data_IF_750037883551
#
_entry.id   IF_750037883551
#
_cell.length_a   1.000
_cell.length_b   1.000
_cell.length_c   1.000
_cell.angle_alpha   90.00
_cell.angle_beta   90.00
_cell.angle_gamma   90.00
#
_symmetry.space_group_name_H-M   'P 1'
#
loop_
_entity.id
_entity.type
_entity.pdbx_description
1 polymer ?
#
# COMPACT_ATOMS: atom_id res chain seq x y z
N UNK A 1 5.83 -0.74 -8.49
CA UNK A 1 5.19 -1.03 -7.14
C UNK A 1 6.72 -1.70 -6.32
N UNK A 2 6.23 -1.31 -5.05
CA UNK A 2 7.30 -1.49 -4.00
C UNK A 2 6.90 -3.00 -3.32
N UNK A 3 5.95 -2.98 -2.42
CA UNK A 3 5.02 -4.00 -1.36
C UNK A 3 3.79 -3.68 -2.00
N UNK A 4 3.21 -4.79 -1.13
CA UNK A 4 1.44 -4.77 -1.45
C UNK A 4 0.60 -3.87 -1.00
N UNK A 5 1.40 -2.56 0.07
CA UNK A 5 0.66 -1.49 0.42
C UNK A 5 0.98 0.02 0.05
N UNK A 6 2.18 -0.48 -1.05
CA UNK A 6 3.06 0.91 -1.29
C UNK A 6 3.67 0.75 -2.71
N UNK A 7 3.15 1.39 -3.41
CA UNK A 7 3.33 2.08 -5.03
C UNK A 7 4.57 3.61 -5.09
N UNK A 8 4.79 3.69 -5.97
CA UNK A 8 5.20 4.84 -6.61
C UNK A 8 4.01 5.61 -7.68
N UNK A 9 4.35 6.59 -6.98
CA UNK A 9 3.46 7.67 -7.89
C UNK A 9 3.83 8.65 -8.40
N UNK A 10 3.87 9.35 -9.49
CA UNK A 10 3.82 11.23 -9.64
C UNK A 10 2.74 11.66 -9.07
N UNK A 11 3.09 12.16 -8.29
CA UNK A 11 2.07 12.99 -7.70
C UNK A 11 1.91 14.91 -8.26
N UNK A 12 0.94 15.40 -8.98
CA UNK A 12 0.86 16.76 -8.94
C UNK A 12 0.51 17.75 -8.76
N UNK A 13 1.78 18.39 -7.77
CA UNK A 13 1.18 19.30 -6.09
C UNK A 13 0.48 20.33 -6.84
N UNK A 14 1.54 21.10 -8.00
CA UNK A 14 1.14 22.13 -8.43
C UNK A 14 1.34 22.51 -10.11
N UNK A 15 0.63 23.19 -11.18
CA UNK A 15 1.46 23.53 -12.00
C UNK A 15 2.85 23.43 -12.02
N UNK A 16 3.12 22.56 -13.02
CA UNK A 16 5.09 22.90 -13.33
C UNK A 16 5.77 22.40 -12.02
N UNK A 17 4.88 21.38 -11.15
CA UNK A 17 5.51 20.84 -9.91
C UNK A 17 5.35 19.36 -9.81
N UNK A 18 6.12 18.30 -10.22
CA UNK A 18 5.71 17.16 -10.38
C UNK A 18 6.92 16.50 -9.54
N UNK A 19 6.09 15.66 -8.73
CA UNK A 19 7.34 14.92 -7.46
C UNK A 19 6.81 13.29 -7.73
N UNK A 20 8.15 12.15 -7.87
CA UNK A 20 7.73 11.36 -7.98
C UNK A 20 8.23 10.71 -6.65
N UNK A 21 7.41 10.03 -5.92
CA UNK A 21 7.70 9.59 -4.85
C UNK A 21 6.81 8.13 -4.32
N UNK A 22 7.22 7.39 -3.28
CA UNK A 22 6.58 6.26 -2.86
C UNK A 22 5.38 6.75 -1.90
N UNK A 23 4.10 6.51 -2.16
CA UNK A 23 2.96 6.22 -1.29
C UNK A 23 2.89 4.85 -0.73
N UNK A 24 2.73 5.25 0.52
CA UNK A 24 2.18 4.80 1.83
C UNK A 24 0.40 4.47 2.24
N UNK A 25 -0.08 3.49 1.70
CA UNK A 25 -1.32 3.03 1.86
C UNK A 25 -1.72 3.89 3.22
N UNK A 26 -2.61 4.71 4.14
CA UNK A 26 -3.07 4.67 5.42
C UNK A 26 -3.92 3.69 5.66
N UNK A 27 -3.66 3.09 7.48
CA UNK A 27 -4.38 2.32 7.76
C UNK A 27 -3.87 0.74 7.54
N UNK A 28 -3.50 0.22 6.22
CA UNK A 28 -2.95 -1.05 6.46
C UNK A 28 -1.68 -1.15 6.59
N UNK A 29 -1.29 -2.48 6.52
CA UNK A 29 -0.16 -3.36 6.38
C UNK A 29 -0.64 -4.65 5.53
N UNK A 30 0.76 -4.46 4.37
CA UNK A 30 0.54 -6.08 3.66
C UNK A 30 2.16 -6.45 3.67
N UNK A 31 1.79 -7.89 3.55
CA UNK A 31 2.95 -8.76 3.66
C UNK A 31 4.31 -7.82 2.76
N UNK A 32 5.07 -8.40 3.08
CA UNK A 32 6.74 -7.53 2.95
C UNK A 32 7.17 -8.49 1.42
N UNK A 33 8.09 -7.91 0.58
CA UNK A 33 8.17 -8.67 -0.82
C UNK A 33 9.41 -9.59 -0.29
N UNK A 34 10.17 -9.07 0.75
CA UNK A 34 11.30 -9.82 1.63
C UNK A 34 10.87 -10.69 2.31
N UNK A 35 9.86 -10.96 2.49
CA UNK A 35 8.90 -12.06 3.68
C UNK A 35 9.81 -13.39 4.50
N UNK A 36 9.58 -13.56 5.48
CA UNK A 36 10.74 -14.24 6.31
C UNK A 36 10.28 -15.85 6.67
N UNK A 37 8.89 -16.14 5.42
CA UNK A 37 9.15 -17.12 5.02
C UNK A 37 8.22 -17.11 3.67
N UNK A 38 7.92 -18.62 2.96
CA UNK A 38 7.84 -18.75 1.57
C UNK A 38 5.73 -18.60 1.46
N UNK A 39 5.25 -18.75 2.38
CA UNK A 39 3.58 -18.28 2.49
C UNK A 39 4.01 -16.31 2.83
N UNK A 40 4.72 -15.69 3.43
CA UNK A 40 4.63 -14.60 3.58
C UNK A 40 4.79 -13.71 1.87
N UNK A 41 5.86 -14.52 1.43
CA UNK A 41 5.98 -14.26 0.02
C UNK A 41 4.84 -14.72 -0.77
N UNK A 42 4.20 -15.71 -0.95
CA UNK A 42 3.18 -15.70 -1.52
C UNK A 42 1.93 -14.58 -1.42
N UNK A 43 1.62 -14.32 -0.37
CA UNK A 43 1.01 -13.52 0.31
C UNK A 43 1.28 -12.05 -0.23
N UNK A 44 2.58 -11.22 -0.30
CA UNK A 44 3.37 -10.81 -0.88
C UNK A 44 2.93 -10.02 -2.35
N UNK A 45 3.19 -11.18 -3.39
CA UNK A 45 2.73 -11.31 -4.39
C UNK A 45 1.29 -11.06 -4.71
N UNK A 46 0.67 -11.90 -4.17
CA UNK A 46 -0.84 -12.44 -4.44
C UNK A 46 -1.27 -10.27 -3.55
N UNK A 47 -0.92 -9.79 -2.78
CA UNK A 47 -1.31 -8.09 -2.52
C UNK A 47 -1.05 -7.18 -3.15
N UNK A 48 0.53 -7.68 -4.03
CA UNK A 48 0.94 -6.83 -4.90
C UNK A 48 0.05 -6.58 -6.33
N UNK A 49 -0.21 -8.21 -7.03
CA UNK A 49 -1.22 -7.84 -7.82
C UNK A 49 -2.55 -7.68 -7.97
N UNK A 50 -3.13 -7.74 -6.63
CA UNK A 50 -4.28 -6.78 -6.24
C UNK A 50 -4.29 -5.46 -6.11
N UNK A 51 -3.21 -5.18 -6.01
CA UNK A 51 -2.82 -3.56 -5.96
C UNK A 51 -2.89 -3.04 -7.03
N UNK A 52 -1.87 -3.86 -8.27
CA UNK A 52 -2.10 -3.63 -9.89
C UNK A 52 -3.26 -3.02 -10.16
N UNK A 53 -3.68 -4.65 -9.67
CA UNK A 53 -5.56 -4.58 -10.65
C UNK A 53 -6.37 -3.25 -10.06
N UNK A 54 -6.27 -2.63 -8.65
CA UNK A 54 -7.16 -1.86 -8.46
C UNK A 54 -6.09 -0.17 -9.05
N UNK A 55 -5.04 -0.24 -8.80
CA UNK A 55 -4.12 0.95 -9.42
C UNK A 55 -4.43 0.89 -11.24
N UNK A 56 -5.01 -0.13 -11.70
CA UNK A 56 -5.22 -0.63 -13.37
C UNK A 56 -6.33 0.09 -13.98
N UNK A 57 -7.39 0.59 -12.84
CA UNK A 57 -8.66 1.31 -13.20
C UNK A 57 -8.30 2.49 -13.92
N UNK A 58 -7.35 3.16 -13.45
CA UNK A 58 -7.05 4.40 -14.13
C UNK A 58 -7.69 5.63 -13.36
N UNK A 59 -6.88 6.61 -13.42
CA UNK A 59 -7.29 7.97 -12.38
C UNK A 59 -6.90 8.17 -10.84
N UNK A 60 -6.17 7.83 -10.48
CA UNK A 60 -5.21 7.06 -9.13
C UNK A 60 -5.60 8.57 -8.80
N UNK A 61 -6.62 8.67 -7.68
CA UNK A 61 -6.46 9.94 -6.72
C UNK A 61 -5.69 9.80 -5.66
N UNK A 62 -4.74 11.02 -4.98
CA UNK A 62 -4.02 10.69 -4.01
C UNK A 62 -4.53 12.16 -3.48
N UNK A 63 -4.56 11.32 -1.85
CA UNK A 63 -5.34 12.33 -0.84
C UNK A 63 -4.77 12.20 0.27
N UNK A 64 -5.20 13.33 1.32
CA UNK A 64 -4.82 13.10 2.62
C UNK A 64 -3.71 12.95 2.82
N UNK A 65 -2.58 13.64 2.23
CA UNK A 65 -1.11 13.36 2.23
C UNK A 65 -0.58 13.69 3.51
N UNK A 66 0.02 12.76 4.19
CA UNK A 66 0.81 13.14 5.45
C UNK A 66 2.09 12.52 5.38
N UNK A 67 3.42 13.04 6.59
CA UNK A 67 4.74 12.45 5.92
C UNK A 67 4.98 11.05 7.19
N UNK A 68 5.35 9.79 6.05
CA UNK A 68 6.18 9.27 6.91
C UNK A 68 7.44 9.46 7.78
N UNK A 69 7.29 8.36 8.67
CA UNK A 69 8.59 8.61 9.65
C UNK A 69 9.91 8.42 9.12
N UNK A 70 10.23 8.15 8.37
CA UNK A 70 11.28 7.93 7.22
C UNK A 70 11.06 8.98 6.37
N UNK A 71 12.01 10.00 6.12
CA UNK A 71 12.58 10.64 4.88
C UNK A 71 12.59 9.93 3.72
N UNK A 72 11.77 9.66 2.79
CA UNK A 72 11.83 9.06 1.82
C UNK A 72 10.34 8.18 1.13
N UNK A 73 9.30 8.50 1.67
CA UNK A 73 7.81 8.40 0.94
C UNK A 73 6.81 9.27 2.03
N UNK A 74 5.47 8.99 1.50
CA UNK A 74 4.44 9.28 1.88
C UNK A 74 3.42 8.44 2.37
N UNK A 75 2.55 8.92 3.70
CA UNK A 75 1.50 8.26 3.66
C UNK A 75 0.13 9.43 3.43
N UNK A 76 -0.52 8.52 2.62
CA UNK A 76 -1.80 8.79 1.94
C UNK A 76 -3.04 7.78 1.91
N UNK A 77 -3.92 8.44 1.45
CA UNK A 77 -5.29 7.92 1.02
C UNK A 77 -5.36 7.98 -0.74
N UNK A 78 -5.62 6.42 -0.88
CA UNK A 78 -5.99 6.63 -2.79
C UNK A 78 -6.92 6.08 -2.33
N UNK A 79 -7.48 6.46 -4.12
CA UNK A 79 -8.69 6.22 -4.68
C UNK A 79 -8.50 5.93 -6.19
N UNK A 80 -9.19 4.85 -6.92
CA UNK A 80 -9.63 4.95 -8.05
C UNK A 80 -10.91 5.51 -8.93
N UNK A 81 -11.44 5.30 -10.19
CA UNK A 81 -12.03 5.95 -10.84
C UNK A 81 -13.03 4.34 -10.41
N UNK A 82 -13.35 3.49 -9.76
CA UNK A 82 -14.19 2.61 -9.56
C UNK A 82 -13.74 2.31 -8.32
N UNK A 83 -12.91 2.51 -7.92
CA UNK A 83 -12.37 2.25 -6.24
C UNK A 83 -12.68 3.31 -5.25
N UNK A 84 -13.50 3.58 -4.64
CA UNK A 84 -13.73 4.64 -3.49
C UNK A 84 -12.10 4.73 -2.38
N UNK A 85 -12.12 3.91 -2.11
CA UNK A 85 -10.68 3.50 -1.26
C UNK A 85 -9.89 1.90 -1.51
N UNK A 86 -8.49 2.54 -2.19
CA UNK A 86 -7.75 1.33 -2.66
C UNK A 86 -7.68 0.20 -1.14
N UNK A 87 -7.23 1.38 -0.02
CA UNK A 87 -7.05 0.31 1.40
C UNK A 87 -8.69 -0.50 1.73
N UNK A 88 -9.51 -0.31 1.24
CA UNK A 88 -10.21 -0.51 2.00
C UNK A 88 -11.06 -2.15 1.36
N UNK A 89 -10.50 -1.75 -0.11
CA UNK A 89 -10.48 -2.81 -0.84
C UNK A 89 -9.71 -4.12 -0.65
N UNK A 90 -8.40 -3.40 -0.40
CA UNK A 90 -7.49 -4.59 0.12
C UNK A 90 -7.58 -5.31 1.53
N UNK A 91 -8.25 -4.55 2.38
CA UNK A 91 -8.50 -5.35 3.43
C UNK A 91 -9.92 -6.36 3.49
N UNK A 92 -10.23 -5.77 2.22
CA UNK A 92 -12.27 -6.57 2.17
C UNK A 92 -11.84 -7.77 1.65
N UNK A 93 -11.10 -7.83 0.43
CA UNK A 93 -10.36 -9.21 -0.16
C UNK A 93 -9.14 -10.17 0.04
N UNK A 94 -8.98 -9.43 1.75
CA UNK A 94 -8.20 -9.88 2.55
C UNK A 94 -5.98 -9.87 2.31
N UNK A 95 -6.22 -9.06 1.09
CA UNK A 95 -4.52 -8.72 0.91
C UNK A 95 -3.87 -7.91 1.55
N UNK A 96 -4.37 -7.79 2.86
CA UNK A 96 -4.17 -6.42 4.00
C UNK A 96 -4.43 -6.54 5.32
N UNK A 97 -3.81 -6.11 6.19
CA UNK A 97 -4.12 -6.14 7.43
C UNK A 97 -4.66 -4.96 8.18
N UNK A 98 -5.86 -4.36 8.56
CA UNK A 98 -5.55 -2.93 9.57
C UNK A 98 -4.80 -2.60 10.40
N UNK A 99 -3.88 -1.36 10.19
CA UNK A 99 -2.63 -1.01 10.83
C UNK A 99 -2.77 0.45 11.15
N UNK A 100 -2.66 0.46 12.41
CA UNK A 100 -3.07 2.06 13.21
C UNK A 100 -1.67 2.27 14.12
N UNK A 101 -0.96 1.60 13.11
CA UNK A 101 1.00 1.85 13.87
C UNK A 101 1.10 1.14 15.40
N UNK A 102 2.22 1.03 15.63
CA UNK A 102 3.08 -0.07 16.53
C UNK A 102 4.18 -1.08 15.72
N UNK A 103 3.96 -1.84 16.57
CA UNK A 103 4.96 -3.25 15.99
C UNK A 103 4.16 -3.85 15.17
N UNK A 104 4.44 -4.09 13.65
CA UNK A 104 3.57 -4.95 12.71
C UNK A 104 3.51 -6.64 13.43
N UNK A 105 2.66 -7.39 13.28
CA UNK A 105 2.53 -8.52 13.31
C UNK A 105 3.35 -9.39 12.34
N UNK A 106 3.61 -9.88 11.95
CA UNK A 106 4.49 -11.19 10.73
C UNK A 106 3.32 -11.89 9.82
N UNK A 107 3.61 -11.61 8.85
CA UNK A 107 2.60 -12.73 7.83
C UNK A 107 2.73 -13.94 7.69
N UNK A 108 4.33 -14.88 8.52
CA UNK A 108 4.04 -15.74 8.89
C UNK A 108 2.80 -16.73 9.48
N UNK A 109 2.60 -17.93 9.49
CA UNK A 109 1.44 -18.57 10.51
C UNK A 109 2.56 -19.21 12.21
N UNK A 110 3.89 -18.80 11.84
CA UNK A 110 4.40 -19.43 12.66
C UNK A 110 5.02 -17.54 13.67
N UNK A 111 4.78 -16.78 13.42
CA UNK A 111 4.77 -15.60 14.26
C UNK A 111 3.29 -15.13 14.86
N UNK A 112 2.26 -15.70 14.75
CA UNK A 112 1.12 -15.87 15.68
C UNK A 112 1.33 -16.46 16.98
N UNK A 113 2.01 -15.94 17.79
CA UNK A 113 1.94 -16.03 19.29
C UNK A 113 2.17 -14.83 20.38
#
# INVERSE_FOLDING_TARGET
MVDGDTFEARVHLWPGLEMTTRVRLRGIDAPEMKGACAEELRMAEASGEALRALLADGDVAIFNIGPDKYNGRVVADAATRRTPSVSAALLASGHARQYQGGKRGGWCWLSAR
#
